data_IF_807949331304
#
_entry.id   IF_807949331304
#
_cell.length_a   1.000
_cell.length_b   1.000
_cell.length_c   1.000
_cell.angle_alpha   90.00
_cell.angle_beta   90.00
_cell.angle_gamma   90.00
#
_symmetry.space_group_name_H-M   'P 1'
#
loop_
_entity.id
_entity.type
_entity.pdbx_description
1 polymer ?
#
# COMPACT_ATOMS: atom_id res chain seq x y z
N UNK A 1 -11.33 -15.84 36.86
CA UNK A 1 -11.52 -16.94 35.96
C UNK A 1 -10.59 -16.65 34.33
N UNK A 2 -9.90 -17.06 34.11
CA UNK A 2 -8.69 -16.89 33.20
C UNK A 2 -9.68 -16.59 31.88
N UNK A 3 -9.62 -15.61 31.67
CA UNK A 3 -10.17 -15.32 30.35
C UNK A 3 -9.69 -16.15 28.86
N UNK A 4 -10.26 -17.43 28.66
CA UNK A 4 -9.69 -18.44 27.23
C UNK A 4 -9.39 -17.30 25.97
N UNK A 5 -8.12 -17.00 26.03
CA UNK A 5 -8.07 -15.89 24.36
C UNK A 5 -8.64 -16.85 23.48
N UNK A 6 -9.49 -16.04 23.02
CA UNK A 6 -10.51 -16.06 21.61
C UNK A 6 -9.49 -16.26 20.38
N UNK A 7 -8.81 -17.60 20.56
CA UNK A 7 -7.90 -17.35 19.06
C UNK A 7 -8.68 -17.84 17.91
N UNK A 8 -8.96 -16.66 16.81
CA UNK A 8 -9.68 -17.12 15.48
C UNK A 8 -8.77 -18.11 15.19
N UNK A 9 -9.08 -19.22 14.82
CA UNK A 9 -8.58 -20.93 14.35
C UNK A 9 -9.02 -20.90 12.99
N UNK A 10 -8.10 -20.40 11.82
CA UNK A 10 -7.95 -20.60 10.13
C UNK A 10 -7.59 -21.98 10.30
N UNK A 11 -8.40 -22.43 9.13
CA UNK A 11 -8.23 -23.91 8.48
C UNK A 11 -7.90 -23.87 6.73
N UNK A 12 -6.65 -24.18 6.57
CA UNK A 12 -6.44 -24.08 5.44
C UNK A 12 -6.73 -25.58 4.99
N UNK A 13 -7.41 -25.18 3.52
CA UNK A 13 -7.87 -26.60 2.77
C UNK A 13 -6.49 -26.30 1.41
N UNK A 14 -6.13 -28.01 1.21
CA UNK A 14 -4.89 -27.77 0.09
C UNK A 14 -3.62 -27.74 0.74
N UNK A 15 -2.11 -27.84 0.05
CA UNK A 15 -0.66 -27.91 0.60
C UNK A 15 -0.58 -26.04 0.09
N UNK A 16 -0.01 -25.27 1.55
CA UNK A 16 -0.08 -23.79 1.67
C UNK A 16 1.26 -24.16 0.72
N UNK A 17 1.60 -22.65 0.34
CA UNK A 17 2.63 -22.38 -0.09
C UNK A 17 3.80 -22.49 0.54
N UNK A 18 5.44 -22.49 0.45
CA UNK A 18 6.56 -22.69 1.07
C UNK A 18 6.48 -20.99 1.72
N UNK A 19 6.57 -21.42 3.04
CA UNK A 19 6.64 -20.00 4.14
C UNK A 19 5.40 -19.26 4.21
N UNK A 20 4.31 -19.87 3.46
CA UNK A 20 2.86 -18.79 3.71
C UNK A 20 2.42 -19.20 5.27
N UNK A 21 2.35 -17.83 5.93
CA UNK A 21 1.78 -17.49 7.41
C UNK A 21 0.80 -16.76 7.41
N UNK A 22 -0.11 -17.30 7.96
CA UNK A 22 -1.51 -16.80 8.48
C UNK A 22 -1.39 -15.51 9.12
N UNK A 23 -2.06 -14.47 9.21
CA UNK A 23 -2.52 -13.31 9.96
C UNK A 23 -2.58 -14.26 11.30
N UNK A 24 -1.95 -13.93 12.52
CA UNK A 24 -2.46 -14.37 13.70
C UNK A 24 -3.67 -12.81 14.22
N UNK A 25 -4.64 -12.89 14.91
CA UNK A 25 -5.60 -12.19 14.76
C UNK A 25 -5.81 -12.44 16.88
N UNK A 26 -5.72 -11.38 17.13
CA UNK A 26 -6.15 -10.99 18.60
C UNK A 26 -6.67 -10.17 18.90
N UNK A 27 -7.63 -10.16 19.80
CA UNK A 27 -9.13 -9.20 20.32
C UNK A 27 -8.20 -8.48 21.88
N UNK A 28 -8.20 -7.67 21.78
CA UNK A 28 -8.10 -6.82 23.45
C UNK A 28 -8.90 -6.17 23.22
N UNK A 29 -9.36 -6.06 24.84
CA UNK A 29 -10.86 -5.66 25.34
C UNK A 29 -10.37 -4.58 26.70
N UNK A 30 -10.03 -3.16 26.09
CA UNK A 30 -9.60 -2.56 27.55
C UNK A 30 -11.25 -2.02 28.10
N UNK A 31 -11.58 -2.64 28.73
CA UNK A 31 -12.66 -2.75 29.81
C UNK A 31 -12.74 -0.81 30.55
N UNK A 32 -14.21 -0.11 30.73
CA UNK A 32 -13.99 0.99 31.29
C UNK A 32 -13.67 2.40 30.45
N UNK A 33 -13.37 2.03 29.27
CA UNK A 33 -12.19 3.12 28.14
C UNK A 33 -12.91 4.38 28.51
N UNK A 34 -14.21 4.46 28.60
CA UNK A 34 -14.40 6.21 28.46
C UNK A 34 -14.12 6.31 30.30
N UNK A 35 -13.95 6.04 31.26
CA UNK A 35 -13.10 6.18 32.71
C UNK A 35 -12.07 6.06 32.93
N UNK A 36 -10.77 5.90 31.92
CA UNK A 36 -9.65 5.78 31.74
C UNK A 36 -9.48 7.27 32.23
N UNK A 37 -8.01 7.30 32.86
CA UNK A 37 -7.59 8.68 32.81
C UNK A 37 -6.46 8.18 32.44
N UNK A 38 -5.74 9.84 32.45
CA UNK A 38 -4.15 9.93 31.73
C UNK A 38 -3.26 9.01 32.52
N UNK A 39 -2.64 8.77 31.63
CA UNK A 39 -1.69 7.47 31.81
C UNK A 39 -1.69 6.17 31.29
N UNK A 40 -0.27 5.98 30.63
CA UNK A 40 -0.43 4.70 29.37
C UNK A 40 -1.03 3.47 30.13
N UNK A 41 -2.26 2.74 30.08
CA UNK A 41 -2.56 1.12 30.48
C UNK A 41 -1.84 0.32 29.37
N UNK A 42 -1.05 -0.36 30.11
CA UNK A 42 -0.48 -1.81 29.82
C UNK A 42 -1.22 -2.95 29.82
N UNK A 43 -1.22 -3.70 28.95
CA UNK A 43 -2.00 -5.32 28.84
C UNK A 43 -0.56 -5.67 29.48
N UNK A 44 -0.23 -6.78 29.96
CA UNK A 44 0.73 -7.64 31.11
C UNK A 44 0.82 -9.18 30.21
N UNK A 45 -0.59 -9.31 29.03
CA UNK A 45 -0.18 -10.56 28.76
C UNK A 45 0.19 -10.39 27.58
N UNK A 46 1.39 -10.87 27.23
CA UNK A 46 2.35 -11.20 26.18
C UNK A 46 1.67 -11.52 25.27
N UNK A 47 1.44 -10.88 24.20
CA UNK A 47 0.71 -11.27 22.71
C UNK A 47 1.72 -12.00 21.95
N UNK A 48 1.27 -13.24 22.09
CA UNK A 48 2.02 -14.67 21.57
C UNK A 48 1.72 -15.44 20.48
N UNK A 49 2.37 -14.31 19.52
CA UNK A 49 3.07 -15.31 18.03
C UNK A 49 3.88 -15.90 18.07
N UNK A 50 4.21 -16.83 19.24
CA UNK A 50 5.26 -17.42 19.98
C UNK A 50 6.33 -16.60 20.34
N UNK A 51 6.28 -15.17 20.22
CA UNK A 51 6.91 -13.79 20.72
C UNK A 51 6.73 -13.04 21.81
N UNK A 52 7.25 -12.73 21.98
CA UNK A 52 7.13 -11.92 23.72
C UNK A 52 6.34 -10.12 22.92
N UNK A 53 5.22 -9.49 22.82
CA UNK A 53 4.97 -8.52 22.71
C UNK A 53 4.11 -7.71 23.42
N UNK A 54 4.15 -6.67 23.99
CA UNK A 54 3.41 -6.00 24.54
C UNK A 54 2.93 -5.17 24.21
N UNK A 55 1.30 -4.55 24.40
CA UNK A 55 0.51 -3.82 24.29
C UNK A 55 0.67 -2.64 25.02
N UNK A 56 0.36 -0.93 24.56
CA UNK A 56 0.07 -0.23 25.43
C UNK A 56 -0.64 0.66 25.01
N UNK A 57 -1.72 1.26 26.16
CA UNK A 57 -2.80 2.29 24.91
C UNK A 57 -2.49 3.20 26.18
N UNK A 58 -2.39 4.54 25.18
CA UNK A 58 -2.59 5.89 25.79
C UNK A 58 -3.54 6.49 25.72
N UNK A 59 -5.09 6.62 26.50
CA UNK A 59 -6.44 6.88 26.54
C UNK A 59 -6.62 8.09 25.97
N UNK A 60 -5.35 9.29 26.06
CA UNK A 60 -5.24 10.37 25.71
C UNK A 60 -3.81 11.09 24.88
N UNK A 61 -3.66 10.04 24.13
CA UNK A 61 -2.82 10.23 22.66
C UNK A 61 -1.27 10.45 23.51
N UNK A 62 -0.26 10.80 22.12
CA UNK A 62 1.29 10.42 23.16
C UNK A 62 1.51 12.26 23.92
N UNK A 63 1.00 13.05 24.15
CA UNK A 63 1.10 13.90 25.24
C UNK A 63 0.27 14.11 26.22
N UNK A 64 -0.65 12.83 26.48
CA UNK A 64 -1.31 11.90 27.75
C UNK A 64 -2.03 13.43 28.08
N UNK A 65 -2.74 14.12 27.21
CA UNK A 65 -3.42 15.70 27.36
C UNK A 65 -5.20 14.89 27.54
N UNK A 66 -5.52 15.36 28.41
CA UNK A 66 -6.31 15.08 29.16
C UNK A 66 -7.68 15.59 28.52
N UNK A 67 -7.41 16.57 27.48
CA UNK A 67 -8.37 17.28 26.46
C UNK A 67 -8.06 16.29 24.86
N UNK A 68 -7.28 15.81 24.53
CA UNK A 68 -7.06 15.05 23.38
C UNK A 68 -7.97 14.87 23.14
N UNK A 69 -8.41 14.52 21.58
CA UNK A 69 -9.77 14.15 20.79
C UNK A 69 -9.17 12.26 20.29
N UNK A 70 -7.56 12.27 20.55
CA UNK A 70 -6.89 11.12 20.32
C UNK A 70 -6.95 10.10 21.50
N UNK A 71 -6.46 9.25 21.21
CA UNK A 71 -5.81 7.78 21.90
C UNK A 71 -4.86 6.88 21.37
N UNK A 72 -3.88 6.63 21.82
CA UNK A 72 -2.60 6.29 21.06
C UNK A 72 -2.63 4.19 21.53
N UNK A 73 -2.21 3.49 20.52
CA UNK A 73 -1.95 2.34 20.54
C UNK A 73 -0.28 1.81 20.50
N UNK A 74 0.05 0.79 21.24
CA UNK A 74 1.25 0.74 21.09
C UNK A 74 1.85 -0.85 20.91
N UNK A 75 2.65 -1.76 20.35
CA UNK A 75 2.98 -2.77 20.19
C UNK A 75 4.77 -2.61 20.43
N UNK A 76 5.04 -3.35 21.15
CA UNK A 76 6.42 -2.89 21.87
C UNK A 76 6.95 -4.70 21.36
N UNK A 77 7.57 -4.97 20.99
CA UNK A 77 8.72 -6.37 21.13
C UNK A 77 9.80 -6.49 22.00
N UNK A 78 9.81 -7.31 22.89
CA UNK A 78 10.77 -7.84 23.46
C UNK A 78 11.25 -9.77 23.15
N UNK A 79 11.17 -9.49 21.97
CA UNK A 79 11.79 -10.42 21.38
C UNK A 79 13.37 -10.51 20.59
N UNK A 80 13.90 -11.31 21.51
CA UNK A 80 16.00 -10.98 20.76
C UNK A 80 15.84 -11.15 19.33
N UNK A 81 15.20 -12.04 18.66
CA UNK A 81 15.01 -12.23 17.09
C UNK A 81 15.15 -10.79 16.48
N UNK A 82 16.05 -10.61 15.57
CA UNK A 82 15.74 -9.80 14.17
C UNK A 82 14.47 -10.19 13.13
N UNK A 83 13.56 -10.38 13.85
CA UNK A 83 12.47 -10.77 12.46
C UNK A 83 11.89 -9.61 11.85
N UNK A 84 11.30 -9.69 10.65
CA UNK A 84 10.13 -8.88 10.20
C UNK A 84 8.81 -9.17 10.61
N UNK A 85 8.20 -8.44 10.89
CA UNK A 85 6.76 -8.34 10.95
C UNK A 85 6.01 -7.92 10.56
N UNK A 86 4.47 -8.10 9.73
CA UNK A 86 3.61 -7.39 9.58
C UNK A 86 2.45 -6.83 10.56
N UNK A 87 1.92 -6.20 10.76
CA UNK A 87 1.05 -5.76 11.88
C UNK A 87 -0.20 -4.48 11.52
N UNK A 88 -1.10 -4.71 12.15
CA UNK A 88 -2.17 -3.15 12.02
C UNK A 88 -3.39 -3.87 13.53
N UNK A 89 -3.73 -2.42 13.57
CA UNK A 89 -5.09 -2.17 14.89
C UNK A 89 -5.89 -2.08 14.20
N UNK A 90 -7.42 -2.98 14.75
CA UNK A 90 -8.24 -2.04 14.16
C UNK A 90 -9.56 -2.27 15.36
N UNK A 91 -10.32 -0.81 15.28
CA UNK A 91 -11.46 -0.75 16.19
C UNK A 91 -12.32 -1.61 15.71
N UNK A 92 -13.32 -2.43 16.40
CA UNK A 92 -14.32 -3.25 16.21
C UNK A 92 -14.85 -3.13 16.80
N UNK A 93 -16.68 -3.07 16.24
CA UNK A 93 -18.13 -2.84 16.52
C UNK A 93 -18.44 -3.93 17.08
N UNK A 94 -19.86 -3.69 17.91
CA UNK A 94 -20.51 -5.00 18.24
C UNK A 94 -20.84 -6.36 17.51
N UNK A 95 -20.39 -6.32 16.37
CA UNK A 95 -20.70 -7.20 15.00
C UNK A 95 -19.48 -7.57 14.25
N UNK A 96 -18.40 -6.95 15.13
CA UNK A 96 -17.05 -7.34 14.44
C UNK A 96 -16.49 -6.87 13.03
N UNK A 97 -17.53 -6.01 12.84
CA UNK A 97 -17.02 -4.85 12.05
C UNK A 97 -16.11 -3.46 12.08
N UNK A 98 -15.02 -3.36 11.06
CA UNK A 98 -14.00 -2.34 11.72
C UNK A 98 -14.68 -0.85 11.35
N UNK A 99 -14.59 -0.56 12.83
CA UNK A 99 -15.12 0.69 12.82
C UNK A 99 -13.99 2.32 12.11
N UNK A 100 -13.23 1.63 12.46
CA UNK A 100 -11.51 2.13 11.97
C UNK A 100 -10.09 1.31 11.82
N UNK A 101 -8.93 1.94 11.17
CA UNK A 101 -7.80 0.65 11.07
C UNK A 101 -6.83 1.40 10.85
N UNK A 102 -6.07 1.22 11.31
CA UNK A 102 -4.93 1.66 11.25
C UNK A 102 -4.18 0.93 9.92
N UNK A 103 -3.05 1.23 9.20
CA UNK A 103 -2.38 0.98 7.86
C UNK A 103 -1.62 -0.54 8.50
N UNK A 104 -1.25 -1.27 7.61
CA UNK A 104 -0.62 -2.37 7.66
C UNK A 104 0.58 -1.79 7.81
N UNK A 105 1.84 -2.27 9.03
CA UNK A 105 2.89 -1.51 9.31
C UNK A 105 3.87 -2.46 8.56
N UNK A 106 4.93 -2.27 7.88
CA UNK A 106 6.11 -3.89 8.42
C UNK A 106 7.27 -3.08 9.15
N UNK A 107 7.78 -3.86 10.04
CA UNK A 107 8.63 -3.31 10.80
C UNK A 107 10.04 -4.55 11.15
N UNK A 108 10.89 -3.96 11.49
CA UNK A 108 12.02 -4.98 11.82
C UNK A 108 11.92 -4.82 13.39
N UNK A 109 11.57 -6.03 13.76
CA UNK A 109 11.49 -6.40 15.58
C UNK A 109 12.72 -6.30 16.19
N UNK A 110 12.97 -5.63 16.76
CA UNK A 110 14.38 -5.52 17.73
C UNK A 110 13.91 -5.61 19.67
N UNK A 111 14.50 -5.96 19.90
CA UNK A 111 14.43 -5.71 21.95
C UNK A 111 13.81 -4.72 22.42
N UNK A 112 12.65 -3.83 22.33
CA UNK A 112 12.67 -2.71 22.93
C UNK A 112 11.79 -1.44 21.98
N UNK A 113 11.73 -2.65 20.74
CA UNK A 113 10.99 -1.57 19.41
C UNK A 113 10.00 -1.66 19.76
N UNK A 114 8.99 -0.20 20.11
CA UNK A 114 7.99 0.57 19.97
C UNK A 114 7.08 0.85 18.43
N UNK A 115 6.25 0.64 18.23
CA UNK A 115 5.67 1.11 16.90
C UNK A 115 3.87 1.34 17.31
N UNK A 116 3.54 2.21 17.12
CA UNK A 116 2.21 2.68 17.03
C UNK A 116 1.37 3.45 16.26
N UNK A 117 0.12 3.39 16.94
CA UNK A 117 -0.89 4.46 15.56
C UNK A 117 -2.12 5.08 16.67
N UNK A 118 -2.33 6.70 16.27
CA UNK A 118 -3.30 7.17 17.43
C UNK A 118 -4.08 6.58 16.18
N UNK A 119 -5.63 6.93 16.84
CA UNK A 119 -6.69 6.73 16.45
C UNK A 119 -8.11 7.94 17.13
N UNK A 120 -8.90 8.03 16.53
CA UNK A 120 -9.84 9.02 16.90
C UNK A 120 -10.36 8.35 18.25
N UNK A 121 -10.38 9.45 19.19
CA UNK A 121 -11.34 9.17 20.36
C UNK A 121 -12.64 9.09 20.72
N UNK A 122 -13.21 9.61 19.70
CA UNK A 122 -14.52 9.90 19.17
C UNK A 122 -15.15 8.53 18.66
N UNK A 123 -14.45 8.10 17.89
CA UNK A 123 -14.63 6.84 17.27
C UNK A 123 -14.77 5.97 17.83
N UNK A 124 -13.44 5.45 19.30
CA UNK A 124 -13.50 4.62 20.03
C UNK A 124 -15.00 4.61 20.76
N UNK A 125 -15.33 5.55 21.80
CA UNK A 125 -16.07 5.74 22.43
C UNK A 125 -17.78 5.88 21.69
N UNK A 126 -17.69 5.88 20.29
CA UNK A 126 -19.20 5.79 19.44
C UNK A 126 -19.31 4.15 19.80
N UNK A 127 -18.44 2.94 19.25
CA UNK A 127 -17.96 2.13 18.87
C UNK A 127 -17.75 1.16 20.22
N UNK A 128 -18.28 1.24 21.62
CA UNK A 128 -17.69 0.85 22.57
C UNK A 128 -18.34 -0.53 22.61
N UNK A 129 -18.23 -1.94 22.98
CA UNK A 129 -18.81 -3.25 23.24
C UNK A 129 -19.31 -3.15 24.54
N UNK A 130 -19.92 -3.25 25.29
CA UNK A 130 -20.41 -3.69 26.46
C UNK A 130 -19.50 -2.68 27.59
N UNK A 131 -19.23 -1.32 27.23
CA UNK A 131 -18.05 -0.63 27.51
C UNK A 131 -16.66 -0.95 27.74
N UNK A 132 -16.74 -1.27 26.73
CA UNK A 132 -14.86 -2.03 26.69
C UNK A 132 -14.51 -1.33 25.29
N UNK A 133 -13.65 -0.88 25.02
CA UNK A 133 -12.82 -0.65 23.27
C UNK A 133 -12.20 -1.75 22.99
N UNK A 134 -12.63 -2.34 22.00
CA UNK A 134 -12.45 -3.95 21.21
C UNK A 134 -11.38 -3.62 20.64
N UNK A 135 -10.13 -3.68 20.20
CA UNK A 135 -9.34 -3.61 19.48
C UNK A 135 -8.98 -4.90 19.07
N UNK A 136 -8.62 -5.22 17.50
CA UNK A 136 -8.55 -6.28 16.80
C UNK A 136 -6.83 -5.81 16.51
N UNK A 137 -5.56 -6.80 16.86
CA UNK A 137 -4.04 -6.87 16.94
C UNK A 137 -4.17 -7.91 15.63
N UNK A 138 -3.92 -7.69 14.49
CA UNK A 138 -3.19 -8.47 13.46
C UNK A 138 -1.86 -8.28 13.12
N UNK A 139 -1.14 -9.63 13.12
CA UNK A 139 0.16 -9.92 13.35
C UNK A 139 0.84 -10.99 12.35
N UNK A 140 1.82 -11.28 11.56
CA UNK A 140 2.42 -12.22 11.29
C UNK A 140 4.13 -11.89 11.05
N UNK A 141 4.96 -12.77 10.89
CA UNK A 141 6.33 -12.72 10.22
C UNK A 141 6.08 -12.35 8.85
N UNK A 142 6.98 -11.86 8.57
CA UNK A 142 7.14 -11.17 7.18
C UNK A 142 8.19 -12.12 6.27
N UNK A 143 7.61 -12.77 5.93
CA UNK A 143 8.47 -13.91 4.67
C UNK A 143 8.91 -12.83 3.42
N UNK A 144 9.54 -12.30 2.93
CA UNK A 144 9.85 -11.48 2.11
C UNK A 144 8.66 -9.93 2.15
N UNK A 145 9.53 -9.22 1.12
CA UNK A 145 9.04 -7.68 1.78
C UNK A 145 7.62 -7.28 2.07
N UNK A 146 7.44 -6.30 2.99
CA UNK A 146 6.20 -5.77 3.05
C UNK A 146 4.97 -5.54 1.85
N UNK A 147 3.81 -6.16 2.29
CA UNK A 147 2.83 -5.90 1.04
C UNK A 147 2.70 -4.60 0.25
N UNK A 148 3.22 -4.67 -1.01
CA UNK A 148 3.25 -3.65 -1.76
C UNK A 148 1.59 -2.61 -1.28
N UNK A 149 1.71 -1.47 -1.14
CA UNK A 149 0.61 -0.36 -0.95
C UNK A 149 -0.41 -0.75 -2.03
N UNK A 150 -1.67 -1.06 -1.93
CA UNK A 150 -2.85 -0.43 -2.78
C UNK A 150 -3.85 0.02 -2.94
N UNK A 151 -3.72 1.49 -3.34
CA UNK A 151 -4.75 2.04 -3.05
C UNK A 151 -6.26 1.42 -3.42
N UNK A 152 -7.46 2.01 -2.64
CA UNK A 152 -8.70 1.69 -3.15
C UNK A 152 -9.20 2.78 -4.07
N UNK A 153 -9.87 1.66 -4.65
CA UNK A 153 -10.56 2.64 -6.22
C UNK A 153 -11.68 3.45 -6.17
N UNK A 154 -11.69 4.69 -6.35
CA UNK A 154 -12.50 5.33 -5.60
C UNK A 154 -13.50 5.42 -6.15
N UNK A 155 -14.09 5.35 -7.37
CA UNK A 155 -15.12 4.95 -8.14
C UNK A 155 -15.51 3.61 -8.04
N UNK A 156 -15.57 2.81 -6.89
CA UNK A 156 -16.20 1.31 -6.64
C UNK A 156 -17.42 1.50 -5.94
N UNK A 157 -18.06 1.29 -6.87
CA UNK A 157 -19.94 1.85 -6.48
C UNK A 157 -20.62 1.02 -7.61
N UNK A 158 -21.20 -0.44 -7.13
CA UNK A 158 -22.35 -0.89 -8.23
C UNK A 158 -23.14 -0.29 -9.62
N UNK A 159 -23.34 1.19 -8.65
CA UNK A 159 -24.15 2.07 -9.31
C UNK A 159 -23.34 2.69 -10.91
N UNK A 160 -22.24 3.09 -10.48
CA UNK A 160 -21.38 3.80 -11.26
C UNK A 160 -20.82 2.39 -12.35
N UNK A 161 -20.55 1.19 -11.81
CA UNK A 161 -20.07 -0.20 -12.73
C UNK A 161 -21.25 -0.31 -13.72
N UNK A 162 -22.92 -0.15 -12.98
CA UNK A 162 -23.31 -0.76 -14.02
C UNK A 162 -24.01 -0.02 -15.22
N UNK A 163 -23.05 1.55 -15.15
CA UNK A 163 -23.17 2.15 -16.17
C UNK A 163 -21.79 1.63 -17.53
N UNK A 164 -21.33 1.22 -16.81
CA UNK A 164 -20.05 0.57 -18.05
C UNK A 164 -19.98 -0.42 -19.45
N UNK A 165 -21.29 -0.83 -19.05
CA UNK A 165 -22.36 -1.31 -19.96
C UNK A 165 -23.10 -1.23 -20.89
N UNK A 166 -23.68 -0.13 -20.30
CA UNK A 166 -24.92 0.91 -20.69
C UNK A 166 -24.26 1.58 -21.13
N UNK A 167 -25.13 1.99 -22.42
CA UNK A 167 -25.10 2.94 -23.64
C UNK A 167 -26.51 3.94 -23.74
N UNK A 168 -26.78 3.92 -22.71
CA UNK A 168 -28.04 4.87 -22.75
C UNK A 168 -27.48 6.27 -22.03
N UNK A 169 -27.53 7.28 -22.74
CA UNK A 169 -26.76 8.12 -21.97
C UNK A 169 -25.10 8.74 -22.43
N UNK A 170 -24.33 7.72 -23.14
CA UNK A 170 -22.95 7.93 -23.39
C UNK A 170 -23.06 9.17 -24.66
N UNK A 171 -22.03 10.20 -23.72
CA UNK A 171 -22.35 11.65 -24.32
C UNK A 171 -20.46 11.65 -25.30
N UNK A 172 -19.80 10.83 -25.31
CA UNK A 172 -18.75 10.34 -25.72
C UNK A 172 -18.40 8.89 -25.84
N UNK A 173 -17.31 9.55 -27.50
CA UNK A 173 -16.91 7.88 -27.92
C UNK A 173 -15.34 8.35 -28.47
N UNK A 174 -14.30 7.12 -27.36
CA UNK A 174 -12.99 7.25 -27.81
C UNK A 174 -12.94 6.11 -28.92
N UNK A 175 -11.71 6.75 -30.00
CA UNK A 175 -11.26 6.06 -30.94
C UNK A 175 -9.60 5.35 -30.76
N UNK A 176 -9.37 4.18 -30.17
CA UNK A 176 -8.14 3.77 -29.84
C UNK A 176 -7.46 2.96 -31.21
N UNK A 177 -6.42 3.71 -31.56
CA UNK A 177 -5.94 2.81 -32.92
C UNK A 177 -5.40 1.36 -32.57
N UNK A 178 -5.45 0.54 -33.70
CA UNK A 178 -5.11 -0.60 -33.73
C UNK A 178 -4.08 -0.82 -35.04
N UNK A 179 -3.00 -1.17 -34.22
CA UNK A 179 -1.88 -1.50 -35.24
C UNK A 179 -1.69 -2.81 -35.66
N UNK A 180 -1.48 -3.70 -36.91
CA UNK A 180 -1.48 -4.85 -36.94
C UNK A 180 0.32 -5.14 -37.24
N UNK A 181 0.10 -6.50 -36.31
CA UNK A 181 1.78 -6.74 -36.15
C UNK A 181 2.68 -6.81 -37.64
N UNK A 182 1.88 -6.36 -39.07
CA UNK A 182 2.32 -5.67 -39.99
C UNK A 182 2.67 -4.62 -40.04
N UNK A 183 2.40 -3.98 -38.91
CA UNK A 183 2.61 -2.26 -39.39
C UNK A 183 1.38 -1.59 -40.13
N UNK A 184 0.57 -2.31 -40.24
CA UNK A 184 -0.88 -1.25 -41.34
C UNK A 184 -1.97 -1.11 -40.53
N UNK A 185 -2.52 0.14 -40.37
CA UNK A 185 -3.19 0.41 -39.30
C UNK A 185 -5.01 -0.63 -39.89
N UNK A 186 -5.22 -0.79 -38.77
CA UNK A 186 -6.61 -1.74 -38.33
C UNK A 186 -8.01 -0.78 -38.25
N UNK A 187 -9.28 -0.68 -38.32
CA UNK A 187 -10.71 -0.44 -37.33
C UNK A 187 -10.06 0.16 -36.79
N UNK A 188 -10.06 1.00 -36.16
CA UNK A 188 -9.87 1.47 -34.67
C UNK A 188 -10.84 0.94 -33.79
N UNK A 189 -10.42 0.79 -32.48
CA UNK A 189 -11.43 0.12 -31.34
C UNK A 189 -11.81 1.39 -30.65
N UNK A 190 -13.88 1.25 -30.47
CA UNK A 190 -13.98 2.27 -30.33
C UNK A 190 -14.51 2.37 -28.44
N UNK A 191 -14.73 3.16 -27.86
CA UNK A 191 -15.35 2.85 -26.08
C UNK A 191 -16.52 3.88 -26.50
N UNK A 192 -16.85 3.73 -26.14
CA UNK A 192 -18.18 4.99 -25.51
C UNK A 192 -18.47 4.65 -24.16
N UNK A 193 -18.37 6.37 -23.68
CA UNK A 193 -18.11 6.62 -21.79
C UNK A 193 -19.36 7.43 -21.50
N UNK A 194 -19.01 8.14 -20.65
CA UNK A 194 -19.77 9.30 -20.01
C UNK A 194 -19.24 10.70 -19.21
N UNK A 195 -19.21 11.62 -20.24
CA UNK A 195 -18.27 12.90 -19.74
C UNK A 195 -17.99 13.23 -18.97
N UNK A 196 -19.20 13.44 -18.07
CA UNK A 196 -19.03 13.40 -16.65
C UNK A 196 -18.09 12.05 -15.51
N UNK A 197 -18.98 11.37 -15.46
CA UNK A 197 -17.70 10.42 -14.75
C UNK A 197 -16.36 10.29 -14.84
N UNK A 198 -15.62 10.59 -16.28
CA UNK A 198 -14.13 10.65 -16.53
C UNK A 198 -13.77 11.71 -16.06
N UNK A 199 -14.93 13.37 -16.05
CA UNK A 199 -15.06 14.21 -15.04
C UNK A 199 -14.56 14.43 -13.71
N UNK A 200 -15.12 13.16 -13.25
CA UNK A 200 -14.60 13.22 -11.65
C UNK A 200 -13.35 12.34 -11.41
N UNK A 201 -12.83 11.63 -12.62
CA UNK A 201 -11.28 10.91 -12.41
C UNK A 201 -10.16 11.01 -12.69
N UNK A 202 -10.04 11.92 -13.90
CA UNK A 202 -9.32 12.28 -14.81
C UNK A 202 -9.30 13.55 -15.60
N UNK A 203 -8.98 14.63 -14.84
CA UNK A 203 -8.95 16.00 -15.77
C UNK A 203 -8.86 16.06 -17.01
N UNK A 204 -7.66 15.37 -17.01
CA UNK A 204 -6.92 15.39 -18.48
C UNK A 204 -7.89 14.81 -19.71
N UNK A 205 -8.50 13.33 -19.42
CA UNK A 205 -9.50 13.13 -20.03
C UNK A 205 -10.58 13.89 -20.40
N UNK A 206 -10.98 14.38 -18.85
CA UNK A 206 -12.46 15.27 -19.42
C UNK A 206 -12.26 16.61 -20.00
N UNK A 207 -10.71 16.74 -20.18
CA UNK A 207 -10.59 18.18 -21.18
C UNK A 207 -10.59 17.78 -22.28
N UNK A 208 -10.09 16.58 -22.69
CA UNK A 208 -10.54 15.79 -24.38
C UNK A 208 -11.75 15.81 -24.72
N UNK A 209 -12.11 15.93 -24.01
CA UNK A 209 -13.93 15.29 -23.86
C UNK A 209 -14.49 16.92 -24.60
N UNK A 210 -14.23 17.87 -23.66
CA UNK A 210 -14.56 19.04 -24.15
C UNK A 210 -15.24 19.87 -25.38
N UNK A 211 -14.18 19.29 -25.99
CA UNK A 211 -14.46 19.97 -27.70
C UNK A 211 -14.65 19.05 -28.80
N UNK A 212 -14.63 17.71 -28.17
CA UNK A 212 -15.55 16.55 -29.35
C UNK A 212 -16.15 15.63 -29.08
N UNK A 213 -17.12 15.49 -29.56
CA UNK A 213 -17.74 13.74 -28.91
C UNK A 213 -16.99 12.88 -29.50
N UNK A 214 -16.40 12.86 -30.05
CA UNK A 214 -15.27 11.88 -30.75
C UNK A 214 -13.53 12.27 -30.52
N UNK A 215 -13.03 11.21 -29.32
CA UNK A 215 -11.81 11.62 -28.96
C UNK A 215 -10.91 10.43 -29.74
N UNK A 216 -9.72 10.71 -29.87
CA UNK A 216 -8.45 9.63 -30.42
C UNK A 216 -7.56 9.64 -29.32
N UNK A 217 -7.23 8.43 -28.89
CA UNK A 217 -6.57 7.81 -27.40
C UNK A 217 -5.27 8.09 -29.11
N UNK A 218 -3.82 8.15 -28.50
CA UNK A 218 -2.92 7.95 -29.02
C UNK A 218 -2.18 7.07 -28.10
N UNK A 219 -1.58 6.19 -28.63
CA UNK A 219 0.09 5.72 -27.74
C UNK A 219 -0.89 4.39 -26.77
N UNK A 220 -1.64 4.16 -26.62
CA UNK A 220 -2.45 3.09 -26.25
C UNK A 220 -3.25 1.68 -26.54
N UNK A 221 -2.84 0.33 -25.68
CA UNK A 221 -3.55 -0.45 -26.26
C UNK A 221 -4.88 -0.52 -26.49
N UNK A 222 -5.64 -0.80 -27.31
CA UNK A 222 -6.80 -0.82 -26.41
C UNK A 222 -7.50 -1.84 -25.61
N UNK A 223 -6.94 -2.76 -25.32
CA UNK A 223 -7.33 -3.28 -23.73
C UNK A 223 -6.62 -2.77 -22.86
N UNK A 224 -5.50 -2.34 -22.86
CA UNK A 224 -5.19 -1.17 -21.43
C UNK A 224 -6.12 0.22 -21.60
N UNK A 225 -6.40 0.35 -22.54
CA UNK A 225 -7.60 1.59 -22.73
C UNK A 225 -8.18 0.96 -22.40
N UNK A 226 -9.35 0.01 -22.70
CA UNK A 226 -10.65 -0.93 -22.27
C UNK A 226 -10.25 -1.02 -20.50
N UNK A 227 -9.31 -1.34 -20.34
CA UNK A 227 -8.66 -1.73 -18.73
C UNK A 227 -8.65 -0.03 -17.38
N UNK A 228 -8.27 0.80 -18.53
CA UNK A 228 -8.52 2.20 -17.92
C UNK A 228 -9.85 2.51 -17.57
N UNK A 229 -10.86 2.50 -18.49
CA UNK A 229 -11.56 2.77 -18.31
C UNK A 229 -13.10 1.80 -17.25
N UNK A 230 -12.79 0.49 -17.38
CA UNK A 230 -13.14 -0.60 -16.71
C UNK A 230 -12.80 0.14 -15.40
N UNK A 231 -11.61 0.95 -14.86
CA UNK A 231 -11.28 0.85 -13.55
C UNK A 231 -12.04 2.32 -13.34
N UNK A 232 -11.95 3.35 -13.82
CA UNK A 232 -13.08 4.64 -14.07
C UNK A 232 -14.07 4.20 -13.73
N UNK A 233 -14.75 3.34 -13.77
CA UNK A 233 -16.42 3.04 -13.53
C UNK A 233 -16.27 1.82 -12.15
N UNK A 234 -14.91 1.59 -11.79
CA UNK A 234 -15.36 0.86 -10.80
C UNK A 234 -15.08 -0.84 -10.61
N UNK A 235 -15.01 -1.22 -11.89
CA UNK A 235 -15.27 -2.56 -12.01
C UNK A 235 -13.38 -3.19 -11.38
N UNK A 236 -13.67 -4.12 -11.11
CA UNK A 236 -12.44 -4.57 -10.35
C UNK A 236 -11.55 -5.58 -11.69
N UNK A 237 -10.49 -5.09 -11.58
CA UNK A 237 -10.05 -5.48 -12.90
C UNK A 237 -8.95 -7.45 -12.51
N UNK A 238 -8.98 -7.85 -13.63
CA UNK A 238 -8.83 -9.54 -13.71
C UNK A 238 -7.13 -9.66 -13.81
N UNK A 239 -6.37 -9.09 -12.89
CA UNK A 239 -4.53 -9.11 -12.98
C UNK A 239 -4.34 -10.39 -12.78
N UNK A 240 -5.31 -11.39 -12.27
CA UNK A 240 -4.36 -12.69 -12.67
C UNK A 240 -4.67 -13.87 -13.25
N UNK A 241 -5.31 -12.95 -14.82
CA UNK A 241 -5.48 -13.49 -15.83
C UNK A 241 -4.74 -12.22 -17.14
N UNK A 242 -4.14 -11.59 -16.88
CA UNK A 242 -3.38 -10.99 -17.27
C UNK A 242 -1.98 -11.21 -17.53
N UNK A 243 -1.13 -10.80 -18.40
CA UNK A 243 0.17 -11.02 -18.62
C UNK A 243 0.68 -9.91 -18.33
N UNK A 244 2.09 -9.75 -18.42
CA UNK A 244 3.27 -8.78 -17.39
C UNK A 244 3.26 -7.37 -18.82
N UNK A 245 2.91 -8.05 -19.89
CA UNK A 245 3.37 -7.01 -20.75
C UNK A 245 1.71 -5.60 -21.12
N UNK A 246 0.26 -6.52 -20.87
CA UNK A 246 -0.78 -5.97 -20.63
C UNK A 246 -0.80 -5.52 -19.31
N UNK A 247 -0.42 -5.75 -17.85
CA UNK A 247 -0.06 -5.05 -17.00
C UNK A 247 0.85 -3.26 -17.02
N UNK A 248 2.19 -3.36 -17.69
CA UNK A 248 2.79 -3.02 -18.46
C UNK A 248 1.97 -1.56 -18.69
N UNK A 249 0.87 -1.82 -20.40
CA UNK A 249 0.67 -1.29 -20.92
C UNK A 249 -0.62 -0.37 -20.18
N UNK A 250 -1.38 -0.69 -18.93
CA UNK A 250 -2.03 -0.35 -18.31
C UNK A 250 -1.13 0.74 -17.08
N UNK A 251 -0.08 0.67 -17.00
CA UNK A 251 0.81 1.66 -15.74
C UNK A 251 0.82 2.70 -16.82
N UNK A 252 1.44 2.48 -18.10
CA UNK A 252 1.22 3.58 -18.91
C UNK A 252 0.55 4.56 -19.48
N UNK A 253 -0.80 3.49 -19.50
CA UNK A 253 -1.99 4.46 -19.46
C UNK A 253 -2.47 5.31 -18.59
N UNK A 254 -2.90 4.41 -17.52
CA UNK A 254 -3.16 5.01 -16.25
C UNK A 254 -1.95 6.55 -16.07
N UNK A 255 -0.54 6.39 -16.25
CA UNK A 255 0.05 7.40 -15.86
C UNK A 255 -0.11 8.40 -17.11
N UNK A 256 -0.15 8.23 -18.15
CA UNK A 256 -0.22 9.43 -19.36
C UNK A 256 -1.79 10.16 -18.99
N UNK A 257 -2.76 9.17 -18.99
CA UNK A 257 -4.32 9.54 -18.68
C UNK A 257 -4.42 10.21 -16.97
N UNK A 258 -3.76 10.06 -16.23
CA UNK A 258 -3.40 10.91 -14.56
C UNK A 258 -4.45 10.39 -14.00
N UNK A 259 -4.78 9.10 -14.11
CA UNK A 259 -5.35 7.90 -13.20
C UNK A 259 -4.79 7.41 -12.05
N UNK A 260 -3.62 8.60 -11.03
CA UNK A 260 -3.01 7.54 -10.24
C UNK A 260 -3.16 6.26 -9.63
N UNK A 261 -4.20 6.25 -8.98
CA UNK A 261 -4.83 4.69 -8.21
C UNK A 261 -4.63 3.67 -8.97
N UNK A 262 -5.32 3.61 -10.22
CA UNK A 262 -4.61 2.55 -11.13
C UNK A 262 -3.23 2.33 -11.55
N UNK A 263 -2.70 3.21 -11.71
CA UNK A 263 -1.42 3.41 -12.15
C UNK A 263 -0.20 2.80 -10.49
N UNK A 264 -0.65 2.86 -9.59
CA UNK A 264 -0.62 2.89 -8.37
C UNK A 264 -0.60 1.27 -7.92
N UNK A 265 -1.97 0.66 -8.16
CA UNK A 265 -2.09 -0.37 -8.23
C UNK A 265 -1.78 -1.86 -9.03
N UNK A 266 -1.90 -0.99 -10.39
CA UNK A 266 -1.12 -2.16 -11.69
C UNK A 266 0.20 -1.91 -11.11
N UNK A 267 1.11 -0.81 -11.17
CA UNK A 267 2.52 -1.57 -10.24
C UNK A 267 2.72 -1.84 -8.97
N UNK A 268 1.97 -2.25 -8.11
CA UNK A 268 2.18 -3.26 -6.86
C UNK A 268 1.30 -4.78 -7.51
N UNK A 269 0.80 -4.81 -8.53
CA UNK A 269 0.23 -6.27 -9.05
C UNK A 269 1.11 -6.36 -10.04
N UNK A 270 1.71 -5.61 -11.00
CA UNK A 270 3.03 -6.01 -11.77
C UNK A 270 4.41 -6.60 -11.02
N UNK A 271 5.06 -5.63 -9.68
CA UNK A 271 5.54 -6.31 -8.81
C UNK A 271 5.71 -7.50 -8.36
N UNK A 272 4.28 -8.02 -8.17
CA UNK A 272 4.06 -9.15 -7.79
C UNK A 272 3.59 -10.51 -8.86
N UNK A 273 3.95 -10.00 -9.95
CA UNK A 273 3.70 -10.91 -11.07
C UNK A 273 5.03 -11.31 -11.49
N UNK A 274 6.11 -10.34 -11.86
CA UNK A 274 7.61 -10.49 -12.49
C UNK A 274 8.41 -11.13 -11.43
N UNK A 275 9.54 -11.92 -12.27
CA UNK A 275 10.39 -12.05 -11.53
C UNK A 275 11.51 -11.48 -11.47
N UNK A 276 12.41 -10.75 -11.14
CA UNK A 276 13.31 -10.17 -11.51
C UNK A 276 14.83 -11.06 -11.67
N UNK A 277 15.58 -11.27 -12.45
CA UNK A 277 16.54 -11.82 -12.53
C UNK A 277 17.91 -10.34 -13.44
N UNK A 278 19.07 -11.30 -12.77
CA UNK A 278 20.05 -10.02 -13.14
C UNK A 278 20.13 -10.12 -14.57
N UNK A 279 20.00 -10.28 -15.74
CA UNK A 279 19.46 -10.38 -16.86
C UNK A 279 18.02 -9.27 -17.33
N UNK A 280 17.20 -9.40 -16.58
CA UNK A 280 15.94 -8.76 -16.97
C UNK A 280 16.30 -7.04 -15.18
N UNK A 281 16.81 -6.93 -15.00
CA UNK A 281 16.82 -5.59 -14.00
C UNK A 281 17.11 -4.73 -14.37
N UNK A 282 17.58 -4.21 -15.21
CA UNK A 282 17.95 -3.03 -16.10
C UNK A 282 16.77 -2.76 -16.91
N UNK A 283 16.22 -3.57 -17.83
CA UNK A 283 14.72 -3.31 -18.52
C UNK A 283 13.37 -2.95 -17.43
N UNK A 284 13.37 -3.31 -16.40
CA UNK A 284 12.38 -3.21 -15.24
C UNK A 284 12.96 -1.50 -14.68
N UNK A 285 14.37 -1.36 -14.40
CA UNK A 285 15.00 0.03 -13.93
C UNK A 285 14.50 0.89 -14.97
N UNK A 286 14.43 0.72 -16.11
CA UNK A 286 14.54 1.97 -16.80
C UNK A 286 13.29 2.54 -17.26
N UNK A 287 12.18 1.19 -17.17
CA UNK A 287 10.75 1.45 -17.17
C UNK A 287 10.30 1.96 -15.77
N UNK A 288 11.17 1.66 -14.75
CA UNK A 288 10.44 2.23 -12.94
C UNK A 288 10.86 3.90 -13.49
N UNK A 289 12.12 4.02 -13.85
CA UNK A 289 12.32 5.25 -13.95
C UNK A 289 11.51 6.21 -15.22
N UNK A 290 11.53 5.81 -16.12
CA UNK A 290 10.72 6.41 -17.28
C UNK A 290 9.33 6.81 -16.82
N UNK A 291 8.17 5.93 -15.84
CA UNK A 291 7.08 6.04 -15.71
C UNK A 291 7.21 6.62 -14.22
N UNK A 292 8.34 6.98 -13.52
CA UNK A 292 8.16 7.00 -11.93
C UNK A 292 6.90 5.97 -11.07
N UNK A 293 7.65 5.07 -10.89
CA UNK A 293 7.34 3.35 -10.75
C UNK A 293 8.18 3.45 -9.22
N UNK A 294 7.98 4.23 -8.59
CA UNK A 294 8.83 3.95 -7.46
C UNK A 294 9.17 2.51 -6.21
N UNK A 295 7.36 1.71 -6.61
CA UNK A 295 7.76 0.63 -5.76
C UNK A 295 8.31 -0.44 -6.70
N UNK A 296 8.17 -0.40 -8.14
CA UNK A 296 9.25 -0.92 -8.71
C UNK A 296 10.74 -1.14 -8.60
N UNK A 297 11.17 0.35 -8.77
CA UNK A 297 12.11 0.91 -8.93
C UNK A 297 12.91 0.63 -7.19
N UNK A 298 12.45 0.57 -6.44
CA UNK A 298 12.69 0.11 -4.96
C UNK A 298 12.60 -1.31 -4.85
N UNK A 299 12.11 -2.11 -5.34
CA UNK A 299 11.96 -3.25 -5.90
C UNK A 299 13.73 -4.19 -6.82
N UNK A 300 13.32 -3.31 -7.80
CA UNK A 300 14.98 -3.36 -8.20
C UNK A 300 16.13 -2.97 -7.23
N UNK A 301 16.09 -2.10 -7.27
CA UNK A 301 17.18 -1.77 -5.67
C UNK A 301 17.45 -2.92 -4.51
N UNK A 302 16.21 -3.47 -4.31
CA UNK A 302 16.52 -4.19 -3.30
C UNK A 302 17.44 -5.74 -3.46
N UNK A 303 16.75 -6.11 -4.75
CA UNK A 303 17.65 -6.92 -5.91
C UNK A 303 19.01 -6.65 -5.94
N UNK A 304 19.11 -5.56 -6.40
CA UNK A 304 20.48 -5.72 -6.79
C UNK A 304 21.40 -5.71 -5.09
N UNK A 305 21.01 -5.01 -4.43
CA UNK A 305 21.76 -4.91 -3.07
C UNK A 305 21.58 -6.96 -2.38
N UNK A 306 20.69 -7.44 -2.55
CA UNK A 306 20.92 -8.75 -1.90
C UNK A 306 21.86 -9.74 -3.22
N UNK A 307 22.11 -9.05 -4.07
CA UNK A 307 22.66 -9.93 -5.37
C UNK A 307 23.70 -9.10 -5.86
N UNK A 308 24.52 -8.33 -4.94
CA UNK A 308 25.50 -7.00 -5.30
C UNK A 308 26.92 -8.03 -5.30
N UNK A 309 27.18 -8.78 -5.37
CA UNK A 309 28.52 -9.46 -5.68
C UNK A 309 28.51 -10.09 -7.03
N UNK A 310 26.87 -10.89 -7.43
CA UNK A 310 26.90 -11.17 -8.58
C UNK A 310 27.09 -10.17 -9.94
N UNK A 311 26.51 -8.87 -9.12
CA UNK A 311 26.42 -7.89 -10.27
C UNK A 311 27.32 -7.18 -10.71
N UNK A 312 27.93 -6.97 -9.63
CA UNK A 312 29.17 -6.56 -9.29
C UNK A 312 30.24 -7.16 -10.18
N UNK A 313 30.87 -8.45 -10.05
CA UNK A 313 31.31 -9.11 -10.79
C UNK A 313 30.81 -9.26 -12.87
N UNK A 314 29.56 -9.32 -13.21
CA UNK A 314 29.32 -8.61 -14.23
C UNK A 314 29.27 -7.15 -15.05
N UNK A 315 29.83 -6.66 -13.59
CA UNK A 315 29.34 -5.04 -14.00
C UNK A 315 28.59 -4.41 -14.44
N UNK A 316 27.50 -4.58 -14.45
CA UNK A 316 26.16 -4.71 -15.07
C UNK A 316 25.32 -3.37 -14.49
N UNK A 317 25.68 -2.18 -13.87
CA UNK A 317 25.66 -1.35 -13.13
C UNK A 317 26.19 0.01 -14.49
N UNK A 318 27.28 -0.61 -14.97
CA UNK A 318 28.25 0.60 -15.74
C UNK A 318 27.25 1.86 -16.45
N UNK A 319 26.01 1.71 -16.49
CA UNK A 319 25.27 2.49 -17.13
C UNK A 319 24.58 3.47 -16.28
N UNK A 320 23.89 3.23 -15.21
CA UNK A 320 22.99 3.60 -14.36
C UNK A 320 22.62 5.46 -13.50
N UNK A 321 21.42 5.99 -13.88
CA UNK A 321 22.05 7.13 -14.30
C UNK A 321 22.21 7.79 -12.66
N UNK A 322 22.83 8.75 -12.20
CA UNK A 322 23.32 9.55 -10.89
C UNK A 322 22.08 9.38 -9.92
N UNK A 323 20.90 9.50 -10.47
CA UNK A 323 19.76 9.74 -9.59
C UNK A 323 19.94 8.68 -9.12
N UNK A 324 19.71 7.63 -9.26
CA UNK A 324 19.11 6.00 -8.48
C UNK A 324 20.43 5.73 -7.29
N UNK A 325 21.75 6.63 -7.53
CA UNK A 325 22.48 6.54 -6.17
C UNK A 325 21.94 6.58 -4.63
N UNK A 326 21.10 7.27 -4.54
CA UNK A 326 20.14 7.44 -3.45
C UNK A 326 19.25 6.86 -2.93
N UNK A 327 18.48 5.69 -4.47
CA UNK A 327 17.36 4.65 -4.18
C UNK A 327 18.33 3.47 -3.80
N UNK A 328 19.89 3.21 -4.05
CA UNK A 328 20.84 2.37 -3.57
C UNK A 328 21.58 2.30 -2.25
N UNK A 329 21.82 3.33 -1.93
CA UNK A 329 21.94 3.82 -0.64
C UNK A 329 20.57 3.88 0.42
N UNK A 330 19.15 3.76 0.14
CA UNK A 330 18.01 3.94 1.00
C UNK A 330 18.25 1.94 1.00
N UNK A 331 17.83 1.22 -0.08
CA UNK A 331 17.96 -0.21 -0.23
C UNK A 331 19.16 -0.95 0.49
N UNK A 332 20.17 -0.03 0.83
CA UNK A 332 21.49 -0.57 1.48
C UNK A 332 21.32 -0.40 3.08
N UNK A 333 20.52 0.54 3.71
CA UNK A 333 19.94 0.59 4.80
C UNK A 333 19.14 -0.23 5.30
N UNK A 334 18.29 -0.75 4.30
CA UNK A 334 17.33 -1.22 4.20
C UNK A 334 17.61 -2.98 4.70
N UNK A 335 18.62 -2.93 3.95
CA UNK A 335 19.39 -4.32 3.25
C UNK A 335 20.61 -4.94 4.90
N UNK A 336 20.67 -3.40 5.86
CA UNK A 336 21.90 -4.03 7.04
C UNK A 336 21.52 -4.81 7.90
N UNK A 337 22.71 -5.68 8.23
CA UNK A 337 22.62 -6.37 8.79
C UNK A 337 23.45 -5.45 9.78
N UNK A 338 23.23 -4.85 11.19
CA UNK A 338 23.79 -4.16 12.63
C UNK A 338 25.07 -3.77 12.19
N UNK A 339 24.83 -2.31 12.61
CA UNK A 339 25.88 -1.86 13.82
C UNK A 339 26.02 -0.41 14.18
N UNK A 340 25.23 -0.03 15.01
CA UNK A 340 25.55 1.18 15.91
C UNK A 340 24.08 1.53 15.91
N UNK A 341 24.55 1.69 17.71
CA UNK A 341 23.08 2.55 18.36
C UNK A 341 23.02 3.72 18.14
N UNK A 342 21.55 4.29 17.69
CA UNK A 342 21.24 6.12 18.26
C UNK A 342 19.93 5.50 18.65
N UNK A 343 19.85 5.94 20.56
CA UNK A 343 19.10 6.17 21.00
C UNK A 343 18.70 7.63 20.64
N UNK A 344 17.62 7.80 20.46
CA UNK A 344 16.86 8.37 19.70
C UNK A 344 15.50 8.49 18.59
N UNK A 345 14.32 8.35 19.48
CA UNK A 345 13.13 8.10 18.69
C UNK A 345 12.73 8.64 17.32
N UNK A 346 13.71 9.08 16.31
CA UNK A 346 13.32 9.83 15.15
C UNK A 346 12.62 8.70 14.46
N UNK A 347 11.53 9.23 13.90
CA UNK A 347 11.11 8.31 12.82
C UNK A 347 11.82 8.12 11.64
N UNK A 348 12.64 7.58 11.50
CA UNK A 348 13.47 7.28 10.24
C UNK A 348 13.12 6.94 8.70
N UNK A 349 12.02 7.59 8.45
CA UNK A 349 11.60 7.94 7.35
C UNK A 349 12.39 7.38 6.14
N UNK A 350 13.71 7.88 6.03
CA UNK A 350 14.62 7.25 4.56
C UNK A 350 14.50 5.98 4.54
N UNK A 351 14.51 5.05 5.55
CA UNK A 351 14.71 3.69 5.87
C UNK A 351 13.71 2.70 5.25
N UNK A 352 11.96 3.68 5.67
CA UNK A 352 10.87 2.46 5.45
C UNK A 352 10.82 2.39 3.91
N UNK A 353 10.24 1.34 3.83
CA UNK A 353 9.87 1.03 1.86
C UNK A 353 8.53 1.68 1.63
N UNK A 354 8.85 2.07 0.23
CA UNK A 354 7.96 3.05 -0.61
C UNK A 354 6.37 2.54 0.40
N UNK A 355 5.87 1.57 0.32
CA UNK A 355 4.80 0.95 0.53
C UNK A 355 4.32 1.28 2.04
N UNK A 356 5.21 1.34 3.12
CA UNK A 356 4.87 2.20 4.38
C UNK A 356 4.51 3.34 3.84
N UNK A 357 5.93 4.35 3.11
CA UNK A 357 5.78 5.79 2.68
C UNK A 357 4.42 6.13 2.91
N UNK A 358 4.14 5.32 1.47
CA UNK A 358 2.93 5.47 0.92
C UNK A 358 1.28 5.13 2.11
N UNK A 359 1.32 4.51 2.14
CA UNK A 359 0.75 4.31 3.70
C UNK A 359 0.03 4.84 4.64
N UNK A 360 1.48 5.69 4.99
CA UNK A 360 1.35 7.32 5.78
C UNK A 360 0.30 7.87 5.69
N UNK A 361 1.58 8.11 4.32
CA UNK A 361 0.83 9.23 3.03
C UNK A 361 -0.75 9.35 3.26
N UNK A 362 -1.38 8.37 2.77
CA UNK A 362 -2.85 7.96 2.44
C UNK A 362 -3.55 8.25 3.76
N UNK A 363 -3.38 7.31 4.80
CA UNK A 363 -3.97 7.42 6.08
C UNK A 363 -4.02 8.62 6.83
N UNK A 364 -3.23 9.87 6.47
CA UNK A 364 -2.98 11.14 6.92
C UNK A 364 -3.78 12.49 5.64
N UNK A 365 -4.27 11.00 4.48
CA UNK A 365 -5.47 12.50 3.51
C UNK A 365 -4.16 12.85 2.78
N UNK A 366 -2.47 12.43 2.39
CA UNK A 366 -1.69 13.42 1.65
C UNK A 366 -1.29 12.53 0.70
N UNK A 367 -0.75 13.27 -0.56
CA UNK A 367 -0.93 12.85 -2.06
C UNK A 367 -0.09 11.46 -1.53
N UNK A 368 -0.51 10.57 -2.74
CA UNK A 368 -0.12 8.84 -2.37
C UNK A 368 1.38 8.78 -3.70
N UNK A 369 1.12 9.98 -4.32
CA UNK A 369 1.62 9.60 -6.04
C UNK A 369 3.30 10.18 -5.69
N UNK A 370 4.39 9.67 -6.44
CA UNK A 370 5.74 10.66 -6.10
C UNK A 370 6.45 9.88 -5.41
N UNK A 371 7.96 10.36 -5.66
CA UNK A 371 8.74 9.87 -5.17
C UNK A 371 9.30 9.59 -3.74
N UNK A 372 9.79 8.45 -3.68
CA UNK A 372 10.55 8.42 -2.05
C UNK A 372 10.74 9.76 -1.45
N UNK A 373 11.50 10.52 -2.07
CA UNK A 373 11.70 12.06 -1.35
C UNK A 373 10.39 13.05 -1.26
N UNK A 374 9.84 13.20 -2.13
CA UNK A 374 8.56 13.47 -1.70
C UNK A 374 7.58 13.35 -0.98
N UNK A 375 7.09 11.79 -0.86
CA UNK A 375 6.62 10.99 0.16
C UNK A 375 7.47 11.75 1.36
N UNK A 376 8.45 11.45 1.69
CA UNK A 376 9.04 11.85 3.04
C UNK A 376 9.40 13.14 3.20
N UNK A 377 9.17 13.73 2.57
CA UNK A 377 9.60 15.40 2.46
C UNK A 377 8.23 15.85 3.20
N UNK A 378 6.76 14.74 2.61
CA UNK A 378 5.56 15.32 3.17
C UNK A 378 4.86 14.47 4.53
N UNK A 379 5.64 13.58 5.25
CA UNK A 379 5.68 12.80 6.24
C UNK A 379 6.43 13.46 7.37
N UNK A 380 7.74 14.27 7.33
CA UNK A 380 8.90 14.39 8.17
C UNK A 380 8.12 15.94 8.47
N UNK A 381 7.60 15.79 9.72
CA UNK A 381 7.94 16.80 10.90
C UNK A 381 8.44 18.52 10.24
N UNK A 382 7.52 19.32 10.11
CA UNK A 382 8.28 20.31 9.62
C UNK A 382 9.69 21.36 10.55
N UNK A 383 10.49 21.20 10.22
CA UNK A 383 11.52 21.85 11.69
C UNK A 383 11.29 23.17 11.08
N UNK A 384 10.24 24.38 11.78
CA UNK A 384 9.91 25.48 12.01
C UNK A 384 11.39 26.23 13.05
#
# INVERSE_FOLDING_TARGET
MSADSIHSKSIHVGTPPSGFQDWERTHLFFHDFAALKPGGVVDDDHLSLGRPFQVELWPFGDDDDAESDEFAIYLTSWSNDNAQIEFCFAIKDANDNTAESSPTASVRIKPGRTEGYTFSRETALNNLVNGALVIEVKIKLSTHPARPYIPENPSRCRTIEALFTDDEFTDVVFEVERIQANGKPRKPACFKAHSLILSMVSPLLAEMCKSESTVRIPNATPKAFHSLLSYIYGVELPYCRMDASHIKDIIEAANRYDVINLKLEAEARYVSAINITVENMMEHLHFADSINCDLLKECVMDFIVQNKNEIFAKKTLLGVPEGLINDLLAAMMRSGKESEANEGADENYNAMCISTLRRRADWLGYDVDGSRETLISTLAPRRD
#
